data_IF_259232852791
#
_entry.id   IF_259232852791
#
_cell.length_a   1.000
_cell.length_b   1.000
_cell.length_c   1.000
_cell.angle_alpha   90.00
_cell.angle_beta   90.00
_cell.angle_gamma   90.00
#
_symmetry.space_group_name_H-M   'P 1'
#
loop_
_entity.id
_entity.type
_entity.pdbx_description
1 polymer ?
#
# COMPACT_ATOMS: atom_id res chain seq x y z
N UNK A 1 21.59 -7.28 -40.83
CA UNK A 1 21.28 -8.06 -39.55
C UNK A 1 22.14 -6.75 -37.97
N UNK A 2 23.15 -6.30 -38.41
CA UNK A 2 23.11 -5.22 -37.00
C UNK A 2 22.06 -4.20 -36.83
N UNK A 3 21.40 -3.63 -37.90
CA UNK A 3 20.31 -2.50 -37.27
C UNK A 3 19.21 -3.57 -36.12
N UNK A 4 18.90 -4.55 -36.64
CA UNK A 4 18.17 -5.24 -35.86
C UNK A 4 18.86 -5.66 -34.48
N UNK A 5 19.90 -5.80 -34.19
CA UNK A 5 20.43 -5.98 -33.32
C UNK A 5 20.61 -4.99 -32.63
N UNK A 6 20.64 -3.53 -32.34
CA UNK A 6 20.82 -2.44 -32.37
C UNK A 6 19.46 -1.94 -31.77
N UNK A 7 18.19 -2.12 -32.30
CA UNK A 7 16.94 -1.95 -31.94
C UNK A 7 16.40 -2.91 -30.77
N UNK A 8 17.21 -4.17 -30.87
CA UNK A 8 17.12 -5.38 -29.89
C UNK A 8 17.78 -4.50 -28.08
N UNK A 9 18.52 -4.38 -28.28
CA UNK A 9 19.67 -4.14 -27.40
C UNK A 9 18.82 -2.45 -26.77
N UNK A 10 18.76 -1.54 -27.75
CA UNK A 10 17.91 -0.25 -27.60
C UNK A 10 16.51 -0.75 -26.16
N UNK A 11 16.17 -1.96 -26.92
CA UNK A 11 14.28 -1.59 -26.29
C UNK A 11 14.86 -2.77 -24.32
N UNK A 12 15.26 -4.23 -24.73
CA UNK A 12 16.34 -3.99 -23.80
C UNK A 12 16.71 -2.96 -22.55
N UNK A 13 17.59 -2.11 -22.76
CA UNK A 13 17.64 -1.10 -21.89
C UNK A 13 16.72 -0.12 -21.75
N UNK A 14 15.71 -0.07 -22.28
CA UNK A 14 14.77 0.68 -21.79
C UNK A 14 13.72 -0.17 -20.88
N UNK A 15 13.68 -1.24 -21.45
CA UNK A 15 12.97 -2.36 -20.34
C UNK A 15 13.54 -2.14 -18.77
N UNK A 16 15.12 -2.70 -18.82
CA UNK A 16 15.89 -2.22 -17.99
C UNK A 16 15.58 -1.08 -17.02
N UNK A 17 15.95 0.60 -17.47
CA UNK A 17 15.56 1.65 -16.87
C UNK A 17 13.91 1.63 -16.43
N UNK A 18 12.98 1.14 -16.71
CA UNK A 18 11.55 1.09 -16.65
C UNK A 18 11.68 0.36 -15.00
N UNK A 19 12.30 -1.07 -15.18
CA UNK A 19 12.25 -1.96 -14.18
C UNK A 19 12.77 -1.34 -13.15
N UNK A 20 13.95 -0.46 -12.95
CA UNK A 20 14.56 -0.07 -12.22
C UNK A 20 14.13 1.27 -11.14
N UNK A 21 13.25 2.14 -12.50
CA UNK A 21 11.97 2.75 -11.90
C UNK A 21 11.22 2.86 -11.00
N UNK A 22 10.17 1.84 -11.51
CA UNK A 22 9.40 1.25 -10.67
C UNK A 22 9.73 0.30 -9.03
N UNK A 23 11.25 0.02 -9.23
CA UNK A 23 11.63 -0.68 -7.82
C UNK A 23 11.79 0.39 -7.25
N UNK A 24 12.63 1.17 -7.63
CA UNK A 24 12.46 3.00 -6.31
C UNK A 24 11.65 3.32 -6.50
N UNK A 25 10.57 3.85 -7.03
CA UNK A 25 9.03 3.90 -6.76
C UNK A 25 8.51 3.22 -5.77
N UNK A 26 8.72 1.30 -5.91
CA UNK A 26 7.75 0.88 -4.97
C UNK A 26 8.53 0.49 -3.76
N UNK A 27 9.74 1.34 -3.73
CA UNK A 27 10.85 1.20 -2.15
C UNK A 27 10.28 2.87 -1.84
N UNK A 28 10.34 4.14 -2.30
CA UNK A 28 10.10 5.22 -1.83
C UNK A 28 8.46 5.16 -1.14
N UNK A 29 7.66 4.19 -1.92
CA UNK A 29 6.32 3.83 -1.45
C UNK A 29 5.87 3.39 -0.32
N UNK A 30 7.04 2.11 0.09
CA UNK A 30 7.17 1.14 1.24
C UNK A 30 7.70 1.87 2.14
N UNK A 31 8.53 3.03 2.18
CA UNK A 31 9.64 3.56 2.81
C UNK A 31 8.81 4.71 3.87
N UNK A 32 8.22 5.56 2.68
CA UNK A 32 6.52 6.42 3.65
C UNK A 32 5.88 5.70 3.99
N UNK A 33 5.34 4.51 3.95
CA UNK A 33 4.41 3.69 4.73
C UNK A 33 4.95 3.22 6.00
N UNK A 34 6.03 2.39 6.00
CA UNK A 34 6.84 1.98 7.16
C UNK A 34 6.96 3.21 8.19
N UNK A 35 7.45 4.31 7.36
CA UNK A 35 7.78 5.26 8.79
C UNK A 35 6.29 5.85 9.40
N UNK A 36 5.15 5.62 8.84
CA UNK A 36 3.75 6.06 9.18
C UNK A 36 3.30 4.60 10.08
N UNK A 37 3.45 3.59 9.66
CA UNK A 37 3.51 2.44 10.43
C UNK A 37 3.96 1.96 11.59
N UNK A 38 3.67 2.81 12.43
CA UNK A 38 4.23 2.63 14.01
C UNK A 38 2.69 2.15 14.45
N UNK A 39 3.36 1.08 15.27
CA UNK A 39 2.19 0.23 16.77
C UNK A 39 2.00 1.62 17.46
N UNK A 40 0.90 2.02 17.28
CA UNK A 40 0.15 3.11 18.18
C UNK A 40 0.30 2.01 19.14
N UNK A 41 -0.26 2.63 20.40
CA UNK A 41 -0.03 2.09 21.86
C UNK A 41 -1.03 3.20 22.30
N UNK A 42 -2.64 2.37 22.93
CA UNK A 42 -3.55 3.26 22.75
C UNK A 42 -3.56 2.90 24.61
N UNK A 43 -4.02 4.28 24.84
CA UNK A 43 -4.42 4.89 26.56
C UNK A 43 -5.59 4.53 26.82
N UNK A 44 -6.21 4.52 28.11
CA UNK A 44 -7.54 4.43 28.75
C UNK A 44 -8.28 5.91 27.98
N UNK A 45 -8.96 6.14 27.56
CA UNK A 45 -9.69 7.33 27.30
C UNK A 45 -9.68 7.80 25.84
N UNK A 46 -8.95 7.27 25.05
CA UNK A 46 -8.61 7.60 23.65
C UNK A 46 -9.58 6.35 23.05
N UNK A 47 -10.08 7.67 21.86
CA UNK A 47 -11.23 7.43 21.03
C UNK A 47 -10.41 6.52 19.82
N UNK A 48 -10.93 5.58 19.20
CA UNK A 48 -10.97 4.30 18.11
C UNK A 48 -11.49 4.10 17.40
N UNK A 49 -11.13 4.34 16.14
CA UNK A 49 -12.52 3.13 15.20
C UNK A 49 -11.91 1.59 15.45
N UNK A 50 -13.01 1.04 15.40
CA UNK A 50 -12.75 -0.67 15.55
C UNK A 50 -13.14 -1.56 14.00
N UNK A 51 -11.82 -2.06 13.72
CA UNK A 51 -11.92 -2.79 12.58
C UNK A 51 -13.25 -3.73 12.37
N UNK A 52 -13.93 -3.78 11.29
CA UNK A 52 -14.71 -4.57 11.41
C UNK A 52 -14.34 -6.26 9.79
N UNK A 53 -13.93 -6.88 10.51
CA UNK A 53 -13.22 -7.91 10.11
C UNK A 53 -14.11 -8.87 9.43
N UNK A 54 -15.52 -9.24 9.41
CA UNK A 54 -16.33 -9.41 8.31
C UNK A 54 -16.69 -8.48 7.14
N UNK A 55 -16.68 -7.22 7.29
CA UNK A 55 -17.28 -6.56 6.64
C UNK A 55 -16.01 -6.46 5.47
N UNK A 56 -15.10 -6.29 6.33
CA UNK A 56 -13.86 -6.00 5.17
C UNK A 56 -12.99 -7.09 4.36
N UNK A 57 -14.04 -8.36 4.15
CA UNK A 57 -14.15 -9.12 3.16
C UNK A 57 -14.36 -8.65 1.83
N UNK A 58 -13.24 -9.20 0.97
CA UNK A 58 -13.74 -9.49 -0.72
C UNK A 58 -15.13 -9.68 -0.92
N UNK A 59 -15.92 -8.85 -1.16
CA UNK A 59 -17.44 -8.98 -2.10
C UNK A 59 -18.49 -8.77 -0.68
N UNK A 60 -18.30 -8.09 0.45
CA UNK A 60 -18.88 -8.43 1.65
C UNK A 60 -19.33 -7.09 1.94
N UNK A 61 -18.69 -6.01 1.42
CA UNK A 61 -18.71 -4.90 1.30
C UNK A 61 -18.56 -3.81 -0.07
N UNK A 62 -20.18 -3.19 0.06
CA UNK A 62 -19.68 -1.87 -0.91
C UNK A 62 -18.60 -0.46 -0.88
N UNK A 63 -18.31 -0.16 -1.98
CA UNK A 63 -17.51 1.01 -2.13
C UNK A 63 -18.03 2.14 -1.10
N UNK A 64 -19.17 2.22 -0.52
CA UNK A 64 -19.21 3.04 0.06
C UNK A 64 -20.14 2.98 2.02
N UNK A 65 -19.52 1.60 2.22
CA UNK A 65 -19.79 0.62 3.35
C UNK A 65 -18.58 1.45 4.09
N UNK A 66 -19.21 1.53 5.29
CA UNK A 66 -17.82 1.86 6.68
C UNK A 66 -17.38 0.67 6.96
N UNK A 67 -16.06 -0.07 6.98
CA UNK A 67 -15.23 -1.18 7.31
C UNK A 67 -14.53 -1.16 8.83
N UNK A 68 -14.46 0.42 9.25
CA UNK A 68 -14.02 0.84 10.57
C UNK A 68 -15.71 0.94 11.26
N UNK A 69 -16.04 0.68 12.75
CA UNK A 69 -17.01 1.03 13.23
C UNK A 69 -16.98 1.85 14.22
N UNK A 70 -17.76 3.03 14.58
CA UNK A 70 -17.97 4.01 15.51
C UNK A 70 -16.75 4.70 16.25
N UNK A 71 -16.76 5.69 16.97
CA UNK A 71 -15.35 6.57 17.94
C UNK A 71 -16.01 5.20 19.03
N UNK A 72 -15.06 4.35 19.39
CA UNK A 72 -15.36 3.56 20.64
C UNK A 72 -13.85 4.42 21.81
N UNK A 73 -14.22 4.36 23.12
CA UNK A 73 -13.50 4.80 24.18
C UNK A 73 -12.90 3.58 24.46
N UNK A 74 -11.10 3.59 24.54
CA UNK A 74 -10.70 2.67 25.00
C UNK A 74 -10.93 2.73 26.56
N UNK A 75 -11.26 1.59 27.52
CA UNK A 75 -11.70 1.16 29.00
C UNK A 75 -10.72 -0.43 29.45
N UNK A 76 -10.12 -0.09 30.46
CA UNK A 76 -9.74 -1.03 31.02
C UNK A 76 -10.61 -2.35 31.14
#
# INVERSE_FOLDING_TARGET
>A
MEARYAELMELEETREHALQTMEKDQASIKRCFDKKARARTFQEGDLVLKWDADRAKPGRHSKFDAIWSGPYMVTK
#
